data_IF_726701933139
#
_entry.id   IF_726701933139
#
_cell.length_a   1.000
_cell.length_b   1.000
_cell.length_c   1.000
_cell.angle_alpha   90.00
_cell.angle_beta   90.00
_cell.angle_gamma   90.00
#
_symmetry.space_group_name_H-M   'P 1'
#
loop_
_entity.id
_entity.type
_entity.pdbx_description
1 polymer ?
#
# COMPACT_ATOMS: atom_id res chain seq x y z
N UNK A 1 26.36 6.81 -0.02
CA UNK A 1 26.61 7.17 1.01
C UNK A 1 25.78 7.40 1.78
N UNK A 2 25.90 9.70 1.33
CA UNK A 2 24.17 9.88 2.15
C UNK A 2 22.75 9.08 2.55
N UNK A 3 22.49 8.93 1.20
CA UNK A 3 20.88 7.79 0.80
C UNK A 3 21.20 6.75 1.98
N UNK A 4 22.27 6.31 1.94
CA UNK A 4 21.89 4.61 2.43
C UNK A 4 22.33 5.53 3.75
N UNK A 5 22.95 6.55 4.59
CA UNK A 5 22.44 6.80 5.94
C UNK A 5 20.99 6.88 6.11
N UNK A 6 20.43 8.03 5.53
CA UNK A 6 19.12 8.25 5.03
C UNK A 6 18.40 7.04 5.28
N UNK A 7 18.48 6.30 4.43
CA UNK A 7 17.77 4.82 4.55
C UNK A 7 17.59 3.51 5.90
N UNK A 8 18.89 4.30 6.22
CA UNK A 8 19.13 3.34 7.91
C UNK A 8 18.11 3.89 8.80
N UNK A 9 18.14 4.80 9.12
CA UNK A 9 17.49 5.66 10.11
C UNK A 9 15.80 6.09 9.50
N UNK A 10 15.69 6.09 7.97
CA UNK A 10 14.40 6.27 8.02
C UNK A 10 13.79 7.60 8.64
N UNK A 11 14.00 8.51 8.44
CA UNK A 11 13.38 9.97 9.35
C UNK A 11 12.16 10.21 9.38
N UNK A 12 11.89 10.86 10.21
CA UNK A 12 10.21 11.39 10.20
C UNK A 12 10.31 12.66 9.07
N UNK A 13 11.21 13.64 9.32
CA UNK A 13 11.32 14.78 7.96
C UNK A 13 12.77 14.29 8.03
N UNK A 14 12.98 14.93 6.49
CA UNK A 14 14.83 14.93 5.56
C UNK A 14 14.26 16.08 5.43
N UNK A 15 15.59 16.97 5.33
CA UNK A 15 15.57 18.34 4.50
C UNK A 15 16.81 17.92 3.99
N UNK A 16 16.32 17.84 2.25
CA UNK A 16 17.66 17.93 1.34
C UNK A 16 17.67 19.09 0.72
N UNK A 17 19.41 19.82 1.01
CA UNK A 17 19.78 21.08 0.40
C UNK A 17 21.32 20.90 -0.62
N UNK A 18 20.91 20.60 -1.93
CA UNK A 18 21.92 20.12 -2.31
C UNK A 18 22.04 20.92 -3.56
N UNK A 19 23.66 21.06 -4.53
CA UNK A 19 23.54 22.04 -5.47
C UNK A 19 22.97 22.03 -6.45
N UNK A 20 22.40 20.70 -7.10
CA UNK A 20 21.89 20.21 -8.15
C UNK A 20 20.41 19.39 -7.69
N UNK A 21 19.22 20.11 -7.09
CA UNK A 21 18.40 19.50 -7.12
C UNK A 21 17.68 18.05 -8.05
N UNK A 22 17.69 18.56 -9.05
CA UNK A 22 17.18 17.63 -10.40
C UNK A 22 17.74 16.34 -10.49
N UNK A 23 18.65 15.83 -9.61
CA UNK A 23 19.69 14.90 -9.92
C UNK A 23 19.07 13.66 -8.54
N UNK A 24 18.41 14.13 -7.65
CA UNK A 24 18.12 12.83 -6.89
C UNK A 24 17.13 12.27 -7.60
N UNK A 25 17.25 10.93 -6.81
CA UNK A 25 15.39 10.34 -7.12
C UNK A 25 15.15 10.30 -5.87
N UNK A 26 14.39 10.56 -5.70
CA UNK A 26 13.37 10.86 -4.52
C UNK A 26 12.84 9.42 -4.16
N UNK A 27 12.46 8.20 -4.68
CA UNK A 27 11.68 7.37 -4.89
C UNK A 27 12.37 6.25 -4.49
N UNK A 28 14.04 6.01 -3.94
CA UNK A 28 14.81 5.83 -3.88
C UNK A 28 15.11 5.81 -2.17
N UNK A 29 14.51 7.05 -1.49
CA UNK A 29 15.03 7.53 -0.12
C UNK A 29 13.80 7.33 0.45
N UNK A 30 14.01 6.69 1.57
CA UNK A 30 12.59 6.64 2.84
C UNK A 30 13.18 7.72 3.78
N UNK A 31 11.41 8.11 4.01
CA UNK A 31 11.84 9.73 5.13
C UNK A 31 9.96 9.61 5.49
N UNK A 32 9.85 10.07 6.50
CA UNK A 32 7.91 10.38 6.49
C UNK A 32 7.92 11.46 5.59
N UNK A 33 8.88 12.93 5.81
CA UNK A 33 8.76 14.26 5.01
C UNK A 33 9.88 14.28 4.33
N UNK A 34 10.12 14.63 2.63
CA UNK A 34 11.06 15.29 2.28
C UNK A 34 10.76 16.46 1.87
N UNK A 35 11.93 17.56 2.33
CA UNK A 35 11.88 18.83 2.13
C UNK A 35 13.01 19.17 0.78
N UNK A 36 12.69 19.45 -0.43
CA UNK A 36 13.71 19.66 -1.44
C UNK A 36 14.09 20.98 -1.17
N UNK A 37 15.95 21.75 -1.37
CA UNK A 37 15.96 22.87 -1.54
C UNK A 37 15.45 23.95 0.14
N UNK A 38 16.29 24.80 -0.17
CA UNK A 38 16.37 25.96 1.04
C UNK A 38 15.33 26.70 1.08
N UNK A 39 14.49 26.69 0.31
CA UNK A 39 13.26 27.61 0.33
C UNK A 39 11.98 26.80 1.31
N UNK A 40 12.53 25.17 1.21
CA UNK A 40 11.74 24.68 1.93
C UNK A 40 11.80 24.52 3.23
N UNK A 41 11.14 24.12 4.11
CA UNK A 41 10.93 23.76 5.90
C UNK A 41 10.45 22.39 6.35
N UNK A 42 11.05 22.04 6.91
CA UNK A 42 10.09 21.19 7.87
C UNK A 42 8.57 21.48 8.14
N UNK A 43 8.76 23.08 9.21
CA UNK A 43 7.24 23.81 9.40
C UNK A 43 6.09 24.02 8.45
N UNK A 44 6.69 23.88 7.33
CA UNK A 44 5.30 23.78 6.35
C UNK A 44 4.93 23.06 6.24
N UNK A 45 5.32 21.02 6.46
CA UNK A 45 4.86 19.88 6.58
C UNK A 45 4.23 19.98 8.21
N UNK A 46 4.57 20.41 8.75
CA UNK A 46 3.40 20.29 10.26
C UNK A 46 2.11 21.58 9.92
N UNK A 47 2.40 22.30 9.30
CA UNK A 47 1.32 23.08 8.78
C UNK A 47 0.58 23.03 7.87
N UNK A 48 1.38 23.14 6.66
CA UNK A 48 0.60 23.81 5.45
C UNK A 48 0.77 23.13 3.75
N UNK A 49 1.52 22.08 3.91
CA UNK A 49 1.98 21.10 2.98
C UNK A 49 1.40 20.00 3.02
N UNK A 50 -0.08 20.01 3.51
CA UNK A 50 -1.16 18.98 3.06
C UNK A 50 -0.94 17.83 4.64
N UNK A 51 -0.30 16.71 4.32
CA UNK A 51 -0.24 15.28 5.22
C UNK A 51 0.17 16.01 6.95
N UNK A 52 -0.66 15.36 7.83
CA UNK A 52 0.06 15.73 8.85
C UNK A 52 0.54 14.15 9.58
N UNK A 53 1.82 14.56 10.52
CA UNK A 53 2.64 13.33 11.19
C UNK A 53 2.25 13.31 12.36
N UNK A 54 2.34 12.39 12.30
CA UNK A 54 2.37 11.37 13.86
C UNK A 54 3.83 11.09 14.30
N UNK A 55 3.86 11.73 15.09
CA UNK A 55 5.59 11.29 15.31
C UNK A 55 5.81 10.95 17.29
N UNK A 56 6.97 10.46 17.63
CA UNK A 56 7.70 9.78 16.55
C UNK A 56 7.11 8.52 16.19
N UNK A 57 8.11 8.32 14.70
CA UNK A 57 7.67 7.16 13.51
C UNK A 57 8.31 5.51 14.35
N UNK A 58 9.53 5.98 14.70
CA UNK A 58 10.74 4.49 15.06
C UNK A 58 10.91 4.17 13.90
N UNK A 59 11.04 4.94 13.19
CA UNK A 59 11.47 3.76 11.67
C UNK A 59 10.17 3.11 11.07
N UNK A 60 9.11 3.39 10.93
CA UNK A 60 7.82 3.27 10.27
C UNK A 60 7.90 3.47 9.09
N UNK A 61 8.66 4.88 8.95
CA UNK A 61 8.27 5.18 7.74
C UNK A 61 8.69 4.41 6.47
N UNK A 62 9.22 3.19 6.31
CA UNK A 62 9.40 2.31 5.69
C UNK A 62 8.58 1.56 4.97
N UNK A 63 7.18 1.27 6.00
CA UNK A 63 5.52 0.69 5.41
C UNK A 63 5.38 1.37 6.11
N UNK A 64 4.91 2.63 6.93
CA UNK A 64 3.69 3.43 6.98
C UNK A 64 3.88 4.69 6.27
N UNK A 65 2.73 5.06 6.02
CA UNK A 65 2.55 6.57 5.48
C UNK A 65 2.02 7.61 6.46
N UNK A 66 2.43 9.01 5.86
CA UNK A 66 1.40 9.90 7.02
C UNK A 66 0.14 9.59 7.58
N UNK A 67 -0.72 10.27 8.36
CA UNK A 67 -2.21 10.14 8.37
C UNK A 67 -2.50 11.22 7.77
N UNK A 68 -3.09 10.86 6.70
CA UNK A 68 -3.84 11.33 5.47
C UNK A 68 -5.42 11.59 5.79
N UNK A 69 -5.77 12.48 4.47
CA UNK A 69 -7.66 12.27 4.22
C UNK A 69 -7.95 10.77 4.08
N UNK A 70 -7.25 10.19 3.48
CA UNK A 70 -8.16 8.71 3.51
C UNK A 70 -7.96 7.69 4.31
N UNK A 71 -7.19 8.17 5.77
CA UNK A 71 -7.01 7.26 6.47
C UNK A 71 -8.02 7.52 7.31
N UNK A 72 -9.46 8.48 6.60
CA UNK A 72 -10.98 8.40 7.72
C UNK A 72 -11.87 8.51 7.08
N UNK A 73 -11.43 7.85 5.64
CA UNK A 73 -12.28 6.54 4.54
C UNK A 73 -12.50 5.20 5.29
N UNK A 74 -13.65 4.77 4.96
CA UNK A 74 -13.96 3.06 4.77
C UNK A 74 -14.02 2.55 3.57
N UNK A 75 -13.13 1.97 3.17
CA UNK A 75 -13.04 1.07 1.89
C UNK A 75 -13.93 0.02 2.06
N UNK A 76 -14.95 0.14 1.31
CA UNK A 76 -15.32 -1.59 1.26
C UNK A 76 -15.13 -1.91 -0.58
N UNK A 77 -14.75 -3.38 -0.22
CA UNK A 77 -15.10 -4.39 -1.72
C UNK A 77 -16.28 -4.85 -1.86
N UNK A 78 -16.85 -4.42 -3.02
CA UNK A 78 -18.46 -5.02 -3.59
C UNK A 78 -17.52 -6.05 -4.68
N UNK A 79 -18.25 -7.00 -4.77
CA UNK A 79 -18.24 -8.16 -5.63
C UNK A 79 -19.82 -8.29 -6.21
N UNK A 80 -19.57 -8.93 -7.24
CA UNK A 80 -21.39 -9.29 -8.31
C UNK A 80 -20.57 -9.75 -10.07
N UNK A 81 -21.28 -10.70 -9.60
CA UNK A 81 -21.23 -11.68 -10.44
C UNK A 81 -22.27 -11.70 -11.64
N UNK A 82 -21.78 -11.18 -12.97
CA UNK A 82 -23.02 -10.61 -13.82
C UNK A 82 -23.25 -11.57 -14.79
N UNK A 83 -22.50 -12.51 -14.74
CA UNK A 83 -22.45 -13.61 -16.01
C UNK A 83 -21.98 -14.98 -15.42
N UNK A 84 -22.90 -15.94 -14.44
CA UNK A 84 -22.49 -16.75 -13.99
C UNK A 84 -21.76 -17.98 -14.88
N UNK A 85 -22.12 -17.95 -16.17
CA UNK A 85 -22.06 -19.33 -17.12
C UNK A 85 -20.82 -19.10 -17.75
N UNK A 86 -19.94 -18.23 -17.84
CA UNK A 86 -18.44 -17.64 -18.25
C UNK A 86 -17.78 -18.39 -17.76
N UNK A 87 -16.92 -19.22 -19.05
CA UNK A 87 -16.15 -19.69 -19.03
C UNK A 87 -14.81 -19.13 -17.29
N UNK A 88 -14.55 -17.92 -18.03
CA UNK A 88 -13.53 -17.21 -17.06
C UNK A 88 -14.20 -17.41 -15.74
N UNK A 89 -15.42 -17.34 -15.38
CA UNK A 89 -15.87 -17.49 -13.94
C UNK A 89 -15.30 -18.70 -13.37
N UNK A 90 -15.62 -19.54 -14.63
CA UNK A 90 -15.10 -20.90 -13.67
C UNK A 90 -14.29 -21.36 -13.64
N UNK A 91 -13.12 -20.73 -14.27
CA UNK A 91 -11.47 -21.31 -14.26
C UNK A 91 -10.89 -20.46 -12.69
N UNK A 92 -12.14 -19.01 -12.49
CA UNK A 92 -11.82 -18.02 -11.04
C UNK A 92 -11.77 -19.05 -10.16
N UNK A 93 -13.18 -19.78 -9.83
CA UNK A 93 -13.86 -20.43 -9.13
C UNK A 93 -12.48 -21.98 -8.78
N UNK A 94 -12.90 -22.95 -10.22
CA UNK A 94 -11.52 -23.43 -9.80
C UNK A 94 -10.17 -23.60 -8.78
N UNK A 95 -9.65 -22.36 -9.49
CA UNK A 95 -8.77 -21.43 -8.83
C UNK A 95 -8.98 -21.80 -7.17
N UNK A 96 -9.69 -20.91 -7.03
CA UNK A 96 -9.96 -20.55 -5.37
C UNK A 96 -9.91 -21.61 -4.80
N UNK A 97 -10.92 -22.73 -5.45
CA UNK A 97 -10.84 -24.06 -4.78
C UNK A 97 -9.12 -24.59 -4.41
N UNK A 98 -8.28 -24.60 -5.71
CA UNK A 98 -7.16 -25.22 -5.55
C UNK A 98 -6.34 -24.42 -4.03
N UNK A 99 -6.39 -23.31 -4.39
CA UNK A 99 -6.20 -22.88 -3.27
C UNK A 99 -6.06 -22.82 -1.96
N UNK A 100 -7.33 -22.87 -1.15
CA UNK A 100 -8.34 -23.07 -0.34
C UNK A 100 -7.81 -24.43 0.18
N UNK A 101 -7.70 -25.50 -1.06
CA UNK A 101 -7.21 -26.67 -0.59
C UNK A 101 -5.68 -26.85 -0.33
N UNK A 102 -4.97 -26.04 -0.78
CA UNK A 102 -3.06 -25.67 -0.43
C UNK A 102 -3.36 -25.08 0.58
N UNK A 103 -4.21 -24.18 1.25
CA UNK A 103 -4.77 -23.82 2.58
C UNK A 103 -4.95 -24.60 3.56
N UNK A 104 -5.40 -25.88 3.49
CA UNK A 104 -6.14 -26.56 4.40
C UNK A 104 -7.50 -26.27 4.50
N UNK A 105 -8.22 -24.98 3.70
CA UNK A 105 -9.40 -24.33 3.96
C UNK A 105 -10.77 -25.27 3.59
N UNK A 106 -10.59 -26.47 3.97
CA UNK A 106 -11.68 -27.59 3.65
C UNK A 106 -13.23 -27.37 3.24
N UNK A 107 -13.52 -26.11 4.26
CA UNK A 107 -14.70 -25.29 4.09
C UNK A 107 -14.77 -24.48 2.73
N UNK A 108 -14.57 -23.66 2.89
CA UNK A 108 -13.69 -22.35 1.64
C UNK A 108 -13.78 -23.37 0.21
N UNK A 109 -13.05 -24.65 0.12
CA UNK A 109 -12.96 -25.55 -1.14
C UNK A 109 -14.31 -26.49 -1.15
N UNK A 110 -15.07 -26.26 0.04
CA UNK A 110 -16.28 -27.02 -0.75
C UNK A 110 -17.65 -26.27 -1.03
N UNK A 111 -17.54 -24.65 -0.53
CA UNK A 111 -18.33 -23.99 -1.18
C UNK A 111 -18.18 -23.54 -2.22
N UNK A 112 -17.07 -23.57 -2.49
CA UNK A 112 -16.70 -23.27 -4.07
C UNK A 112 -17.50 -24.55 -5.18
N UNK A 113 -17.34 -25.76 -4.08
CA UNK A 113 -17.55 -26.90 -5.25
C UNK A 113 -19.07 -26.91 -5.45
N UNK A 114 -19.61 -26.84 -4.67
CA UNK A 114 -21.13 -26.50 -4.62
C UNK A 114 -21.80 -25.13 -5.23
N UNK A 115 -20.74 -24.44 -6.05
CA UNK A 115 -20.84 -23.69 -7.15
C UNK A 115 -20.76 -23.91 -7.84
N UNK A 116 -19.50 -24.67 -8.39
CA UNK A 116 -19.24 -25.43 -9.79
C UNK A 116 -20.68 -26.37 -9.97
N UNK A 117 -20.50 -27.23 -9.29
CA UNK A 117 -21.49 -28.63 -9.56
C UNK A 117 -23.24 -27.23 -9.99
N UNK A 118 -23.42 -26.60 -9.02
CA UNK A 118 -25.15 -25.92 -9.13
C UNK A 118 -24.81 -24.86 -10.67
N UNK A 119 -23.70 -24.22 -11.20
CA UNK A 119 -23.27 -23.43 -12.23
C UNK A 119 -22.94 -24.03 -12.99
N UNK A 120 -22.22 -25.23 -13.37
CA UNK A 120 -21.85 -25.76 -14.27
C UNK A 120 -22.14 -27.07 -14.81
N UNK A 121 -22.99 -27.90 -13.92
CA UNK A 121 -23.33 -29.46 -14.25
C UNK A 121 -25.15 -29.02 -14.36
#
# INVERSE_FOLDING_TARGET
EAKEVCNQFNPEHLQLILKNEGQVNLKEIYAGAIFLGQKNTAVLGDYCAGPSHVIPTNGATKFSSQLSIQDFFINSSFTHITNSQDENFKKILKTSRDIAIEEGLAAHANAVDLRLKRLFN
#
